data_IF_428605064022
#
_entry.id   IF_428605064022
#
_cell.length_a   1.000
_cell.length_b   1.000
_cell.length_c   1.000
_cell.angle_alpha   90.00
_cell.angle_beta   90.00
_cell.angle_gamma   90.00
#
_symmetry.space_group_name_H-M   'P 1'
#
loop_
_entity.id
_entity.type
_entity.pdbx_description
1 polymer ?
#
# COMPACT_ATOMS: atom_id res chain seq x y z
N UNK A 1 79.12 -20.68 0.04
CA UNK A 1 77.88 -20.04 -0.07
C UNK A 1 76.87 -20.62 0.69
N UNK A 2 76.40 -20.21 1.67
CA UNK A 2 75.26 -20.67 2.46
C UNK A 2 73.93 -20.99 2.02
N UNK A 3 73.42 -21.73 1.87
CA UNK A 3 72.04 -22.32 0.91
C UNK A 3 71.34 -21.81 1.88
N UNK A 4 69.92 -21.02 1.73
CA UNK A 4 69.05 -20.83 2.91
C UNK A 4 67.77 -19.54 2.47
N UNK A 5 68.21 -19.74 0.98
CA UNK A 5 66.83 -18.56 0.34
C UNK A 5 65.64 -18.32 -0.55
N UNK A 6 65.30 -20.31 -0.77
CA UNK A 6 64.53 -20.79 -1.30
C UNK A 6 63.37 -20.56 -1.06
N UNK A 7 62.69 -19.58 -0.13
CA UNK A 7 61.86 -19.67 0.32
C UNK A 7 60.75 -17.94 0.39
N UNK A 8 61.67 -17.29 -0.73
CA UNK A 8 60.98 -15.87 -0.78
C UNK A 8 60.38 -15.64 -2.58
N UNK A 9 59.08 -15.67 -2.72
CA UNK A 9 58.82 -16.26 -4.04
C UNK A 9 57.63 -16.84 -4.52
N UNK A 10 56.68 -17.45 -3.41
CA UNK A 10 55.34 -17.94 -3.75
C UNK A 10 54.41 -17.13 -3.03
N UNK A 11 53.83 -16.20 -4.15
CA UNK A 11 52.67 -15.70 -3.50
C UNK A 11 51.39 -16.67 -4.14
N UNK A 12 50.91 -18.04 -3.67
CA UNK A 12 49.63 -18.80 -4.20
C UNK A 12 48.86 -17.53 -4.12
N UNK A 13 48.08 -17.26 -5.33
CA UNK A 13 46.79 -16.87 -6.05
C UNK A 13 46.05 -17.19 -5.35
N UNK A 14 45.48 -16.52 -4.06
CA UNK A 14 44.45 -16.69 -3.59
C UNK A 14 43.15 -17.22 -4.59
N UNK A 15 42.84 -18.43 -4.55
CA UNK A 15 41.71 -18.71 -5.63
C UNK A 15 40.41 -18.02 -4.97
N UNK A 16 40.69 -16.64 -6.05
CA UNK A 16 38.89 -16.15 -5.94
C UNK A 16 37.82 -16.89 -6.23
N UNK A 17 37.14 -16.72 -5.08
CA UNK A 17 35.87 -17.46 -5.79
C UNK A 17 34.81 -17.03 -6.45
N UNK A 18 34.66 -17.97 -7.81
CA UNK A 18 34.15 -17.25 -8.77
C UNK A 18 33.28 -16.09 -8.82
N UNK A 19 33.37 -14.99 -9.32
CA UNK A 19 32.13 -13.91 -9.73
C UNK A 19 30.99 -14.51 -9.47
N UNK A 20 29.62 -14.04 -8.33
CA UNK A 20 28.72 -14.63 -8.70
C UNK A 20 27.67 -14.82 -9.61
N UNK A 21 27.21 -15.73 -9.91
CA UNK A 21 26.54 -15.39 -11.86
C UNK A 21 26.07 -14.18 -11.43
N UNK A 22 26.47 -13.40 -12.88
CA UNK A 22 25.40 -12.04 -13.20
C UNK A 22 23.82 -12.26 -13.04
N UNK A 23 23.52 -11.55 -11.85
CA UNK A 23 21.94 -11.77 -11.56
C UNK A 23 21.42 -11.47 -12.47
N UNK A 24 20.78 -12.47 -13.40
CA UNK A 24 19.88 -11.58 -14.63
C UNK A 24 18.89 -10.22 -14.16
N UNK A 25 19.19 -9.78 -15.27
CA UNK A 25 18.23 -8.54 -15.48
C UNK A 25 17.03 -8.85 -15.24
N UNK A 26 16.21 -9.09 -14.50
CA UNK A 26 14.65 -9.77 -14.51
C UNK A 26 14.03 -8.22 -14.92
N UNK A 27 13.35 -8.15 -16.63
CA UNK A 27 12.52 -7.24 -16.46
C UNK A 27 11.41 -7.13 -15.45
N UNK A 28 11.05 -7.82 -14.66
CA UNK A 28 10.77 -7.64 -13.39
C UNK A 28 11.00 -6.58 -12.46
N UNK A 29 10.77 -5.78 -12.03
CA UNK A 29 10.70 -4.77 -10.92
C UNK A 29 11.28 -5.35 -9.82
N UNK A 30 12.61 -4.88 -9.05
CA UNK A 30 12.65 -5.54 -7.36
C UNK A 30 11.77 -5.18 -6.46
N UNK A 31 11.08 -4.15 -7.13
CA UNK A 31 9.92 -3.62 -6.34
C UNK A 31 8.56 -4.05 -5.42
N UNK A 32 8.15 -4.18 -4.59
CA UNK A 32 6.53 -4.62 -4.39
C UNK A 32 5.77 -3.83 -3.28
N UNK A 33 4.52 -3.39 -3.66
CA UNK A 33 3.99 -2.68 -2.93
C UNK A 33 3.05 -3.63 -2.00
N UNK A 34 2.79 -3.79 -0.64
CA UNK A 34 1.88 -4.36 -0.35
C UNK A 34 1.24 -2.96 0.97
N UNK A 35 0.05 -3.76 0.77
CA UNK A 35 -0.96 -3.31 1.91
C UNK A 35 -1.15 -3.66 3.43
N UNK A 36 -0.36 -2.63 3.99
CA UNK A 36 -0.64 -3.36 5.24
C UNK A 36 -1.26 -3.06 6.23
N UNK A 37 -2.42 -2.28 5.53
CA UNK A 37 -4.03 -1.56 6.40
C UNK A 37 -4.49 -1.61 5.22
N UNK A 38 -5.43 -2.05 4.92
CA UNK A 38 -7.03 -1.95 4.32
C UNK A 38 -7.48 -0.89 4.46
N UNK A 39 -7.84 -0.16 3.88
CA UNK A 39 -9.45 0.76 4.14
C UNK A 39 -10.49 0.35 4.25
N UNK A 40 -11.56 0.77 4.92
CA UNK A 40 -12.62 0.25 5.19
C UNK A 40 -13.52 0.30 5.26
N UNK A 41 -13.86 1.80 5.63
CA UNK A 41 -14.91 2.70 5.49
C UNK A 41 -14.51 4.24 5.23
N UNK A 42 -15.23 4.94 4.71
CA UNK A 42 -14.86 6.16 4.68
C UNK A 42 -16.51 7.10 5.01
N UNK A 43 -16.48 8.07 4.95
CA UNK A 43 -17.40 9.75 5.02
C UNK A 43 -16.89 9.97 4.08
N UNK A 44 -18.41 10.21 2.97
CA UNK A 44 -18.48 11.54 2.13
C UNK A 44 -18.41 12.52 2.76
N UNK A 45 -17.67 13.69 2.39
CA UNK A 45 -17.16 14.56 2.93
C UNK A 45 -17.61 16.27 2.31
N UNK A 46 -18.59 15.86 1.02
CA UNK A 46 -19.16 16.55 -0.13
C UNK A 46 -18.24 17.82 -0.51
N UNK A 47 -18.86 18.95 -0.84
CA UNK A 47 -18.13 20.11 -1.51
C UNK A 47 -17.07 20.81 -0.47
N UNK A 48 -17.43 20.58 0.93
CA UNK A 48 -16.20 21.75 1.72
C UNK A 48 -15.25 20.38 2.73
N UNK A 49 -14.63 21.25 3.23
CA UNK A 49 -13.80 20.75 3.98
C UNK A 49 -13.62 20.42 5.62
N UNK A 50 -14.81 21.69 6.28
CA UNK A 50 -15.52 21.30 7.45
C UNK A 50 -15.65 19.86 8.08
N UNK A 51 -16.56 19.41 7.79
CA UNK A 51 -16.56 18.28 8.13
C UNK A 51 -15.99 17.06 7.42
N UNK A 52 -14.46 17.27 7.05
CA UNK A 52 -13.91 16.23 6.29
C UNK A 52 -12.96 14.83 7.30
N UNK A 53 -13.28 14.14 7.15
CA UNK A 53 -13.12 12.61 7.81
C UNK A 53 -11.97 11.68 6.70
N UNK A 54 -11.03 11.53 7.49
CA UNK A 54 -10.27 10.15 6.32
C UNK A 54 -10.25 9.27 6.35
N UNK A 55 -10.64 8.68 5.37
CA UNK A 55 -10.45 7.28 5.36
C UNK A 55 -9.89 6.15 6.44
N UNK A 56 -11.00 5.37 6.89
CA UNK A 56 -10.55 4.81 7.68
C UNK A 56 -10.69 3.37 7.77
N UNK A 57 -9.48 2.44 8.63
CA UNK A 57 -8.59 3.37 8.58
C UNK A 57 -7.59 3.23 7.41
N UNK A 58 -6.82 4.63 7.86
CA UNK A 58 -5.87 5.01 7.33
C UNK A 58 -5.01 3.69 6.54
N UNK A 59 -5.30 3.71 5.34
CA UNK A 59 -4.12 2.71 4.04
C UNK A 59 -3.05 2.75 4.87
N UNK A 60 -1.74 1.99 4.94
CA UNK A 60 -0.66 1.92 5.05
C UNK A 60 -0.47 0.95 4.25
N UNK A 61 0.67 1.08 3.27
CA UNK A 61 1.33 0.52 2.31
C UNK A 61 2.86 0.55 2.85
N UNK A 62 3.69 -0.92 3.00
CA UNK A 62 4.80 -1.49 2.31
C UNK A 62 5.13 -1.65 1.33
N UNK A 63 6.59 -1.00 1.19
CA UNK A 63 7.27 -1.66 0.38
C UNK A 63 7.97 -3.37 0.58
N UNK A 64 8.14 -4.19 -0.23
CA UNK A 64 8.98 -4.80 -0.34
C UNK A 64 10.31 -5.19 -1.15
N UNK A 65 11.08 -6.08 -0.91
CA UNK A 65 12.34 -6.44 -1.86
C UNK A 65 12.08 -7.69 -2.74
N UNK A 66 12.37 -8.02 -3.65
CA UNK A 66 12.30 -9.53 -4.21
C UNK A 66 13.69 -9.69 -3.68
N UNK A 67 13.96 -11.14 -2.96
CA UNK A 67 14.95 -11.71 -2.49
C UNK A 67 15.65 -10.93 -1.67
N UNK A 68 14.98 -9.93 -0.67
CA UNK A 68 15.40 -9.44 0.23
C UNK A 68 16.64 -10.06 1.17
N UNK A 69 17.86 -8.98 1.42
CA UNK A 69 18.63 -9.23 2.96
C UNK A 69 18.62 -8.32 3.92
N UNK A 70 18.15 -8.35 5.05
CA UNK A 70 18.62 -7.43 5.94
C UNK A 70 20.00 -6.93 6.48
N UNK A 71 21.01 -7.83 6.00
CA UNK A 71 22.82 -8.04 6.38
C UNK A 71 23.24 -6.68 5.31
N UNK A 72 22.06 -7.12 4.21
CA UNK A 72 22.62 -6.64 2.46
C UNK A 72 22.70 -4.83 3.32
N UNK A 73 23.67 -4.08 3.05
CA UNK A 73 23.92 -2.94 2.21
C UNK A 73 22.97 -2.20 1.74
N UNK A 74 22.83 -2.78 0.53
CA UNK A 74 21.94 -2.16 -0.67
C UNK A 74 21.11 -2.16 -0.63
N UNK A 75 20.41 -3.05 0.30
CA UNK A 75 19.01 -2.96 0.46
C UNK A 75 18.61 -2.00 1.86
N UNK A 76 19.22 -2.58 2.61
CA UNK A 76 18.93 -1.23 3.85
C UNK A 76 19.12 0.01 3.31
N UNK A 77 19.95 0.69 2.42
CA UNK A 77 20.10 1.97 1.71
C UNK A 77 18.72 1.88 0.82
N UNK A 78 18.04 1.13 0.04
CA UNK A 78 17.19 1.26 -0.83
C UNK A 78 16.04 1.20 0.37
N UNK A 79 15.44 0.88 1.15
CA UNK A 79 14.43 0.98 2.01
C UNK A 79 14.40 2.00 2.89
N UNK A 80 15.73 3.39 2.80
CA UNK A 80 15.96 4.38 3.56
C UNK A 80 15.85 5.31 2.35
N UNK A 81 15.77 4.75 1.06
CA UNK A 81 15.78 6.06 0.16
C UNK A 81 14.73 6.76 0.38
N UNK A 82 15.45 8.56 0.45
CA UNK A 82 14.03 9.15 0.70
C UNK A 82 13.18 10.25 -0.51
N UNK A 83 14.07 9.11 -2.13
CA UNK A 83 13.54 9.82 -2.86
C UNK A 83 12.59 8.58 -3.68
N UNK A 84 12.18 8.19 -2.97
CA UNK A 84 10.67 6.97 -3.05
C UNK A 84 9.66 7.98 -2.59
N UNK A 85 8.53 7.88 -3.49
CA UNK A 85 7.01 8.05 -3.26
C UNK A 85 6.04 7.50 -3.48
N UNK A 86 4.81 7.07 -3.24
CA UNK A 86 3.34 6.97 -3.25
C UNK A 86 2.25 7.49 -3.70
N UNK A 87 1.89 7.36 -5.08
CA UNK A 87 0.44 7.97 -5.11
C UNK A 87 0.05 7.10 -4.99
N UNK A 88 -1.56 7.98 -4.47
CA UNK A 88 -2.83 7.06 -4.64
C UNK A 88 -3.83 8.18 -5.24
N UNK A 89 -4.75 6.81 -6.15
CA UNK A 89 -5.51 7.20 -7.22
C UNK A 89 -6.83 6.51 -6.46
N UNK A 90 -8.14 6.92 -6.93
CA UNK A 90 -9.45 6.12 -6.55
C UNK A 90 -10.17 6.01 -7.95
N UNK A 91 -10.07 4.77 -8.00
CA UNK A 91 -11.48 4.34 -8.38
C UNK A 91 -13.10 3.51 -7.94
N UNK A 92 -13.94 3.99 -8.79
CA UNK A 92 -15.23 3.45 -8.11
C UNK A 92 -15.02 1.82 -8.86
N UNK A 93 -15.66 1.07 -7.64
CA UNK A 93 -16.08 -0.43 -8.58
C UNK A 93 -17.33 -0.43 -8.55
N UNK A 94 -17.87 -0.98 -10.18
CA UNK A 94 -18.78 -1.33 -10.33
C UNK A 94 -19.56 -2.33 -9.51
N UNK A 95 -20.79 -2.56 -8.61
CA UNK A 95 -21.25 -3.49 -8.68
C UNK A 95 -21.17 -4.44 -9.24
N UNK A 96 -20.51 -5.53 -9.07
CA UNK A 96 -20.76 -7.15 -9.93
C UNK A 96 -22.50 -7.19 -9.95
N UNK A 97 -22.83 -6.95 -10.97
CA UNK A 97 -24.14 -8.60 -10.98
C UNK A 97 -23.71 -9.03 -10.47
N UNK A 98 -24.49 -10.20 -9.45
CA UNK A 98 -24.49 -11.48 -8.80
C UNK A 98 -24.31 -12.08 -10.28
N UNK A 99 -23.94 -12.89 -10.68
CA UNK A 99 -23.94 -13.93 -11.71
C UNK A 99 -25.51 -14.56 -12.33
N UNK A 100 -26.04 -13.80 -13.34
CA UNK A 100 -27.00 -14.29 -13.59
C UNK A 100 -26.89 -15.94 -14.09
N UNK A 101 -27.46 -16.74 -13.91
CA UNK A 101 -27.50 -18.49 -14.15
C UNK A 101 -28.43 -18.55 -15.55
N UNK A 102 -27.07 -18.79 -16.43
CA UNK A 102 -27.84 -19.07 -17.72
C UNK A 102 -29.43 -19.70 -17.59
N UNK A 103 -30.56 -19.51 -17.31
CA UNK A 103 -31.83 -20.14 -17.13
C UNK A 103 -32.00 -20.41 -18.76
N UNK A 104 -32.01 -21.33 -19.33
CA UNK A 104 -32.57 -21.76 -20.67
C UNK A 104 -34.33 -21.54 -20.22
N UNK A 105 -34.94 -20.72 -21.86
CA UNK A 105 -35.48 -21.16 -22.36
C UNK A 105 -36.98 -20.80 -21.16
N UNK A 106 -38.17 -19.97 -20.97
CA UNK A 106 -39.28 -20.06 -21.47
C UNK A 106 -39.81 -18.77 -22.10
N UNK A 107 -40.62 -19.00 -23.08
CA UNK A 107 -41.59 -18.04 -24.31
C UNK A 107 -42.71 -17.15 -23.63
N UNK A 108 -42.83 -16.00 -24.13
CA UNK A 108 -43.90 -15.67 -24.37
C UNK A 108 -44.66 -14.16 -23.55
N UNK A 109 -44.52 -13.14 -24.45
CA UNK A 109 -45.70 -12.16 -24.44
C UNK A 109 -45.71 -11.11 -23.36
N UNK A 110 -45.59 -10.04 -24.15
CA UNK A 110 -46.22 -8.40 -23.95
C UNK A 110 -47.03 -8.15 -22.47
N UNK A 111 -46.67 -6.94 -21.88
CA UNK A 111 -47.99 -5.96 -21.58
C UNK A 111 -47.23 -4.80 -21.56
N UNK A 112 -47.75 -3.78 -22.30
CA UNK A 112 -47.66 -2.52 -21.85
C UNK A 112 -48.30 -2.12 -20.79
N UNK A 113 -47.97 -1.28 -19.67
CA UNK A 113 -49.11 0.07 -19.17
C UNK A 113 -48.13 -0.40 -17.66
N UNK A 114 -47.68 0.80 -17.13
CA UNK A 114 -47.88 1.68 -16.08
C UNK A 114 -46.33 3.11 -16.35
N UNK A 115 -46.34 3.70 -16.82
CA UNK A 115 -45.76 5.29 -16.97
C UNK A 115 -46.86 5.96 -16.08
N UNK A 116 -46.16 6.25 -15.00
CA UNK A 116 -47.00 7.66 -14.17
C UNK A 116 -46.63 7.05 -13.01
N UNK A 117 -45.73 7.02 -12.10
CA UNK A 117 -45.37 7.09 -10.32
C UNK A 117 -44.07 7.38 -9.79
N UNK A 118 -43.10 7.57 -10.55
CA UNK A 118 -42.26 8.21 -10.40
C UNK A 118 -41.61 9.27 -10.50
N UNK A 119 -42.00 10.56 -10.01
CA UNK A 119 -42.00 11.94 -9.89
C UNK A 119 -42.24 12.39 -8.95
N UNK A 120 -41.69 11.92 -8.04
CA UNK A 120 -42.04 12.75 -6.39
C UNK A 120 -40.74 12.48 -5.65
N UNK A 121 -39.95 11.80 -5.80
CA UNK A 121 -38.30 10.98 -4.83
C UNK A 121 -37.09 11.54 -5.12
N UNK A 122 -36.96 12.59 -6.42
CA UNK A 122 -35.66 12.61 -6.90
C UNK A 122 -34.97 13.73 -6.51
N UNK A 123 -34.83 13.70 -5.45
CA UNK A 123 -33.84 15.46 -4.62
C UNK A 123 -33.39 15.08 -3.47
N UNK A 124 -32.88 13.91 -3.18
CA UNK A 124 -31.62 13.42 -2.09
C UNK A 124 -30.56 12.15 -2.76
N UNK A 125 -30.39 11.88 -3.85
CA UNK A 125 -29.28 11.40 -4.51
C UNK A 125 -28.15 11.58 -5.33
N UNK A 126 -27.53 12.39 -4.24
CA UNK A 126 -26.13 13.41 -5.13
C UNK A 126 -25.44 12.40 -5.46
N UNK A 127 -25.54 11.30 -6.95
CA UNK A 127 -25.09 10.77 -7.63
C UNK A 127 -24.22 11.67 -8.67
N UNK A 128 -23.16 11.92 -8.64
CA UNK A 128 -22.22 12.56 -9.75
C UNK A 128 -22.03 11.90 -11.23
N UNK A 129 -22.67 12.10 -11.80
CA UNK A 129 -22.53 11.98 -12.86
C UNK A 129 -21.23 11.87 -13.60
N UNK A 130 -20.86 11.03 -14.28
CA UNK A 130 -19.38 10.94 -15.05
C UNK A 130 -19.26 11.88 -16.30
N UNK A 131 -20.28 13.04 -16.55
CA UNK A 131 -20.15 13.53 -17.33
C UNK A 131 -20.04 14.99 -17.58
N UNK A 132 -20.18 15.64 -15.76
CA UNK A 132 -20.23 17.17 -15.56
C UNK A 132 -18.65 17.48 -15.46
N UNK A 133 -18.50 18.14 -16.60
CA UNK A 133 -17.35 19.64 -16.45
C UNK A 133 -16.52 20.18 -15.29
N UNK A 134 -17.37 20.01 -14.40
CA UNK A 134 -17.22 20.89 -12.34
C UNK A 134 -16.76 19.88 -11.61
N UNK A 135 -16.28 18.33 -12.18
CA UNK A 135 -16.26 16.85 -11.28
C UNK A 135 -14.96 17.70 -10.46
N UNK A 136 -15.33 18.17 -9.13
CA UNK A 136 -13.99 18.53 -7.69
C UNK A 136 -13.57 16.97 -7.78
N UNK A 137 -12.10 17.01 -7.77
CA UNK A 137 -11.51 16.10 -7.65
C UNK A 137 -12.25 14.78 -6.81
N UNK A 138 -12.49 13.70 -6.48
CA UNK A 138 -13.18 13.10 -5.72
C UNK A 138 -12.41 12.40 -4.77
N UNK A 139 -11.06 12.54 -4.42
CA UNK A 139 -10.21 12.29 -3.21
C UNK A 139 -9.68 13.77 -2.84
N UNK A 140 -9.68 13.74 -1.72
CA UNK A 140 -9.03 15.49 -1.07
C UNK A 140 -7.97 14.75 -0.18
N UNK A 141 -7.11 15.91 0.17
CA UNK A 141 -6.52 15.47 1.21
C UNK A 141 -4.57 15.77 0.08
N UNK A 142 -3.71 14.86 1.08
CA UNK A 142 -2.49 14.58 0.71
C UNK A 142 -2.55 12.53 0.04
N UNK A 143 -2.60 12.69 -1.27
CA UNK A 143 -2.55 11.79 -2.10
C UNK A 143 -1.13 11.18 -2.26
N UNK A 144 0.11 11.69 -2.40
CA UNK A 144 1.51 11.51 -2.04
C UNK A 144 2.14 11.57 -0.43
N UNK A 145 2.65 10.61 -0.49
CA UNK A 145 3.20 10.19 0.51
C UNK A 145 4.82 9.69 0.35
N UNK A 146 5.61 10.24 1.39
CA UNK A 146 7.17 10.07 1.14
C UNK A 146 7.21 8.85 1.95
N UNK A 147 8.56 8.56 2.21
CA UNK A 147 9.14 7.04 3.07
C UNK A 147 9.11 7.36 4.07
N UNK A 148 8.14 6.47 5.09
CA UNK A 148 8.34 6.97 6.74
C UNK A 148 9.48 4.82 7.00
N UNK A 149 10.37 5.27 6.95
CA UNK A 149 11.77 4.19 7.99
C UNK A 149 11.19 3.84 8.99
N UNK A 150 11.47 2.83 9.28
CA UNK A 150 11.65 2.44 10.75
C UNK A 150 13.10 0.89 10.26
N UNK A 151 13.33 1.15 11.55
CA UNK A 151 14.47 0.14 11.88
C UNK A 151 14.13 -1.63 12.22
N UNK A 152 12.93 -1.59 13.09
CA UNK A 152 12.16 -2.20 13.52
C UNK A 152 10.63 -2.60 13.13
N UNK A 153 9.59 -3.52 12.76
CA UNK A 153 8.15 -3.56 11.95
C UNK A 153 7.89 -3.45 13.24
N UNK A 154 6.53 -2.22 13.16
CA UNK A 154 5.96 -2.15 14.95
C UNK A 154 5.02 -3.37 14.95
N UNK A 155 4.65 -4.30 13.53
CA UNK A 155 3.23 -5.16 14.00
C UNK A 155 4.15 -6.32 12.87
N UNK A 156 5.26 -7.00 13.59
CA UNK A 156 6.16 -8.29 13.28
C UNK A 156 5.28 -9.15 12.92
N UNK A 157 3.93 -9.53 13.64
CA UNK A 157 3.05 -10.42 13.43
C UNK A 157 2.60 -10.45 12.19
N UNK A 158 2.15 -9.21 11.48
CA UNK A 158 1.42 -8.84 10.39
C UNK A 158 1.77 -8.60 9.51
N UNK A 159 3.05 -9.08 9.66
CA UNK A 159 4.07 -8.41 8.38
C UNK A 159 4.72 -9.33 7.55
N UNK A 160 3.97 -9.13 5.83
CA UNK A 160 4.45 -10.13 5.05
C UNK A 160 5.78 -10.61 4.57
N UNK A 161 5.80 -11.60 4.11
CA UNK A 161 7.19 -12.15 3.53
C UNK A 161 7.99 -11.19 2.85
N UNK A 162 8.89 -11.38 2.71
CA UNK A 162 9.25 -9.89 1.02
C UNK A 162 9.44 -11.44 0.13
N UNK A 163 9.23 -11.25 -1.26
CA UNK A 163 8.95 -12.68 -2.18
C UNK A 163 10.33 -12.64 -2.18
N UNK A 164 9.98 -13.95 -2.95
CA UNK A 164 11.15 -14.63 -3.24
C UNK A 164 11.49 -14.94 -4.72
N UNK A 165 12.54 -15.24 -5.66
CA UNK A 165 12.39 -15.05 -7.10
C UNK A 165 13.14 -17.05 -7.41
N UNK A 166 13.10 -17.73 -6.53
CA UNK A 166 13.13 -19.17 -6.50
C UNK A 166 12.15 -19.75 -6.29
N UNK A 167 11.88 -20.49 -7.17
CA UNK A 167 10.20 -21.28 -7.23
C UNK A 167 10.70 -22.89 -7.09
N UNK A 168 12.09 -23.13 -7.16
CA UNK A 168 12.38 -24.83 -7.34
C UNK A 168 12.64 -25.21 -5.66
N UNK A 169 11.60 -26.20 -5.50
CA UNK A 169 11.44 -26.65 -3.81
C UNK A 169 12.39 -27.40 -3.57
N UNK A 170 13.59 -27.69 -4.95
CA UNK A 170 14.36 -28.63 -4.51
C UNK A 170 15.99 -28.08 -4.34
N UNK A 171 16.00 -26.26 -4.07
CA UNK A 171 16.97 -26.29 -4.29
C UNK A 171 16.47 -24.90 -2.95
N UNK A 172 15.81 -25.34 -1.71
CA UNK A 172 15.75 -24.29 -0.82
C UNK A 172 17.00 -24.47 -0.36
N UNK A 173 17.69 -23.36 -0.53
CA UNK A 173 18.96 -22.79 0.31
C UNK A 173 18.71 -22.66 1.53
N UNK A 174 19.71 -23.02 2.22
CA UNK A 174 19.59 -22.43 4.19
C UNK A 174 19.10 -20.97 4.58
N UNK A 175 19.54 -20.31 3.35
CA UNK A 175 19.00 -19.02 3.77
C UNK A 175 17.38 -18.52 3.52
N UNK A 176 16.48 -19.61 4.04
CA UNK A 176 15.54 -19.83 4.27
C UNK A 176 15.43 -19.07 5.59
N UNK A 177 16.18 -19.01 6.58
CA UNK A 177 16.69 -18.67 8.05
C UNK A 177 15.66 -17.38 8.46
N UNK A 178 15.05 -16.58 7.49
CA UNK A 178 14.24 -15.46 7.59
C UNK A 178 12.70 -15.33 7.87
N UNK A 179 12.66 -16.51 7.84
CA UNK A 179 11.40 -17.25 8.62
C UNK A 179 10.80 -17.76 9.57
N UNK A 180 12.45 -17.61 10.36
CA UNK A 180 12.19 -17.56 11.81
C UNK A 180 11.71 -16.65 12.60
N UNK A 181 10.83 -16.97 13.67
CA UNK A 181 9.85 -16.14 14.13
C UNK A 181 10.69 -14.61 14.80
N UNK A 182 11.85 -14.87 15.01
CA UNK A 182 13.10 -14.06 15.93
C UNK A 182 13.07 -12.95 15.08
N UNK A 183 13.52 -13.56 13.62
CA UNK A 183 14.67 -12.91 12.59
C UNK A 183 13.14 -11.73 12.04
N UNK A 184 12.07 -11.96 12.27
CA UNK A 184 10.82 -10.76 11.83
C UNK A 184 10.91 -9.77 12.68
N UNK A 185 11.23 -10.17 13.68
CA UNK A 185 11.12 -8.79 14.94
C UNK A 185 11.65 -7.89 14.96
N UNK A 186 12.82 -7.61 14.38
CA UNK A 186 14.11 -6.41 13.87
C UNK A 186 14.16 -6.47 12.64
N UNK A 187 13.41 -7.05 11.91
CA UNK A 187 13.13 -6.66 10.18
C UNK A 187 12.72 -5.02 10.08
N UNK A 188 13.74 -4.26 9.30
CA UNK A 188 13.95 -2.71 9.26
C UNK A 188 12.71 -2.63 7.92
N UNK A 189 11.69 -1.57 7.88
CA UNK A 189 10.63 -1.42 6.87
C UNK A 189 10.35 0.18 6.74
N UNK A 190 9.66 0.08 5.62
CA UNK A 190 9.50 1.28 5.10
C UNK A 190 7.83 1.18 4.19
N UNK A 191 7.61 2.37 5.09
CA UNK A 191 5.44 2.83 4.87
C UNK A 191 5.90 3.65 4.07
N UNK A 192 4.63 3.66 3.82
CA UNK A 192 3.71 5.04 3.22
C UNK A 192 2.24 5.20 3.88
N UNK A 193 2.17 6.10 4.47
CA UNK A 193 1.00 6.37 5.55
C UNK A 193 0.05 7.08 5.15
N UNK A 194 -1.06 6.70 4.44
CA UNK A 194 -1.98 7.82 4.12
C UNK A 194 -2.86 8.38 4.96
N UNK A 195 -2.61 8.78 6.21
CA UNK A 195 -3.43 9.47 6.99
C UNK A 195 -4.47 10.70 7.27
N UNK A 196 -4.21 10.94 5.63
CA UNK A 196 -5.20 12.35 5.49
C UNK A 196 -5.70 12.40 3.69
N UNK A 197 -6.73 10.94 4.02
CA UNK A 197 -7.10 10.65 2.39
C UNK A 197 -8.44 10.96 2.65
N UNK A 198 -9.77 11.87 1.89
CA UNK A 198 -10.60 12.12 2.08
C UNK A 198 -11.87 11.65 0.71
N UNK A 199 -12.84 11.14 0.61
CA UNK A 199 -13.54 11.02 -0.51
C UNK A 199 -14.67 11.96 -0.47
N UNK A 200 -15.04 12.96 -1.34
CA UNK A 200 -16.13 13.45 -1.69
C UNK A 200 -17.93 13.01 -1.84
N UNK A 201 -17.74 12.13 -2.46
CA UNK A 201 -19.16 11.10 -2.83
C UNK A 201 -19.37 9.64 -1.80
N UNK A 202 -20.47 9.56 -1.68
CA UNK A 202 -21.03 8.22 -1.65
C UNK A 202 -20.41 6.81 -2.72
N UNK A 203 -20.56 6.10 -1.91
CA UNK A 203 -19.88 4.52 -3.10
C UNK A 203 -19.04 3.84 -2.61
N UNK A 204 -19.08 3.00 -3.63
CA UNK A 204 -17.99 1.81 -3.46
C UNK A 204 -16.58 2.14 -4.38
N UNK A 205 -15.72 1.81 -3.63
CA UNK A 205 -14.25 2.37 -4.37
C UNK A 205 -13.24 1.04 -3.79
N UNK A 206 -12.09 1.33 -4.77
CA UNK A 206 -10.70 0.68 -4.54
C UNK A 206 -10.02 2.00 -5.12
N UNK A 207 -8.39 1.64 -4.11
CA UNK A 207 -7.71 2.52 -4.29
C UNK A 207 -6.36 1.49 -5.13
N UNK A 208 -6.06 2.93 -5.92
CA UNK A 208 -4.71 2.16 -6.58
C UNK A 208 -3.71 3.11 -6.16
N UNK A 209 -2.50 2.03 -5.08
CA UNK A 209 -0.99 2.92 -5.34
C UNK A 209 0.26 2.22 -6.01
N UNK A 210 1.17 3.68 -6.28
CA UNK A 210 1.89 3.74 -7.39
C UNK A 210 2.79 3.85 -6.83
N UNK A 211 4.22 3.19 -6.95
CA UNK A 211 5.22 3.30 -6.45
C UNK A 211 6.15 4.33 -7.38
N UNK A 212 7.02 5.68 -6.98
CA UNK A 212 7.85 6.00 -8.21
C UNK A 212 9.38 6.70 -7.41
N UNK A 213 10.47 6.50 -7.67
CA UNK A 213 11.46 7.22 -7.58
C UNK A 213 11.72 8.12 -8.12
N UNK A 214 11.69 9.54 -7.74
CA UNK A 214 11.74 11.05 -8.47
C UNK A 214 13.73 10.81 -8.99
N UNK A 215 14.43 10.38 -8.14
CA UNK A 215 16.20 10.18 -8.56
C UNK A 215 16.40 9.94 -9.65
N UNK A 216 15.26 9.16 -10.49
CA UNK A 216 15.71 8.20 -11.53
C UNK A 216 15.47 9.63 -13.20
N UNK A 217 14.82 10.68 -12.52
CA UNK A 217 14.66 11.58 -13.68
C UNK A 217 15.66 12.65 -13.22
N UNK A 218 16.35 12.77 -12.36
CA UNK A 218 17.26 13.60 -12.22
C UNK A 218 18.30 12.91 -12.95
N UNK A 219 18.69 11.67 -12.67
CA UNK A 219 19.39 10.85 -13.60
C UNK A 219 19.48 10.97 -14.75
N UNK A 220 18.22 10.35 -15.24
CA UNK A 220 17.87 10.08 -16.76
C UNK A 220 17.38 11.15 -17.86
N UNK A 221 16.27 12.32 -17.16
CA UNK A 221 15.62 13.07 -18.20
C UNK A 221 14.43 12.45 -18.55
N UNK A 222 14.18 11.38 -17.95
CA UNK A 222 12.50 10.58 -18.48
C UNK A 222 12.08 10.80 -17.31
N UNK A 223 10.44 10.63 -17.59
CA UNK A 223 9.34 10.51 -16.49
C UNK A 223 9.77 9.98 -15.94
N UNK A 224 9.02 9.86 -14.73
CA UNK A 224 8.82 8.98 -13.21
C UNK A 224 8.32 7.82 -13.73
N UNK A 225 9.13 6.60 -13.65
CA UNK A 225 8.61 5.28 -14.25
C UNK A 225 7.63 4.66 -13.15
N UNK A 226 6.30 4.03 -13.07
CA UNK A 226 6.03 3.34 -12.50
C UNK A 226 6.39 1.86 -11.59
N UNK A 227 7.40 2.00 -10.81
CA UNK A 227 8.13 1.04 -10.15
C UNK A 227 7.58 -0.25 -9.41
N UNK A 228 6.06 -0.04 -8.96
CA UNK A 228 5.29 -1.35 -8.20
C UNK A 228 3.73 -0.70 -8.21
N UNK A 229 2.98 -1.59 -8.46
CA UNK A 229 1.84 -1.15 -7.40
C UNK A 229 0.88 -1.84 -7.00
N UNK A 230 0.26 -1.75 -6.02
CA UNK A 230 -0.65 -2.45 -5.69
C UNK A 230 -2.35 -1.78 -5.42
N UNK A 231 -3.03 -2.79 -5.18
CA UNK A 231 -5.00 -2.67 -4.95
C UNK A 231 -5.51 -3.19 -3.91
N UNK A 232 -6.09 -1.95 -3.10
CA UNK A 232 -6.74 -2.07 -1.31
C UNK A 232 -8.04 -3.45 -2.06
N UNK A 233 -8.46 -3.29 -1.11
CA UNK A 233 -9.55 -3.99 -1.17
C UNK A 233 -10.45 -3.12 -1.49
N UNK A 234 -11.77 -3.38 -2.10
CA UNK A 234 -13.14 -2.48 -1.91
C UNK A 234 -13.42 -2.12 -0.73
N UNK A 235 -14.04 -0.70 -0.45
CA UNK A 235 -14.74 -0.08 0.56
C UNK A 235 -15.56 0.75 0.66
N UNK A 236 -16.44 0.82 1.62
CA UNK A 236 -17.68 2.09 1.47
C UNK A 236 -17.59 3.27 1.95
N UNK A 237 -17.43 4.19 1.06
CA UNK A 237 -17.99 5.49 1.29
C UNK A 237 -19.66 5.61 1.40
N UNK A 238 -19.47 5.69 2.64
CA UNK A 238 -21.11 6.37 3.41
C UNK A 238 -21.69 7.45 3.09
N UNK A 239 -22.76 7.80 2.92
CA UNK A 239 -23.11 9.08 3.37
C UNK A 239 -22.93 9.56 4.69
N UNK A 240 -23.29 10.96 5.20
CA UNK A 240 -22.87 11.43 6.54
C UNK A 240 -23.41 10.93 7.75
N UNK A 241 -24.95 10.66 7.30
CA UNK A 241 -25.82 9.87 8.26
C UNK A 241 -26.29 8.64 8.51
N UNK A 242 -25.09 7.77 7.42
CA UNK A 242 -24.93 6.30 7.26
C UNK A 242 -23.53 6.10 8.01
N UNK A 243 -22.89 6.36 8.15
CA UNK A 243 -21.51 6.48 8.36
C UNK A 243 -21.17 5.96 10.11
N UNK A 244 -20.45 4.54 9.64
CA UNK A 244 -20.75 3.76 11.29
C UNK A 244 -19.94 4.60 12.54
N UNK A 245 -18.87 5.43 11.88
CA UNK A 245 -18.27 5.86 13.05
C UNK A 245 -16.64 5.64 12.63
N UNK A 246 -15.68 6.16 13.19
CA UNK A 246 -14.29 6.09 13.14
C UNK A 246 -13.84 4.74 14.10
N UNK A 247 -13.42 3.66 13.90
CA UNK A 247 -12.62 2.53 14.40
C UNK A 247 -11.81 3.08 14.80
N UNK A 248 -11.08 2.06 16.32
CA UNK A 248 -10.07 2.36 17.18
C UNK A 248 -8.62 1.83 16.00
N UNK A 249 -7.72 2.37 16.43
CA UNK A 249 -6.38 2.32 15.98
C UNK A 249 -6.05 0.49 16.01
N UNK A 250 -5.43 0.09 14.99
CA UNK A 250 -5.06 -1.04 14.70
C UNK A 250 -3.28 -0.93 15.31
N UNK A 251 -2.84 -1.67 15.90
CA UNK A 251 -1.57 -2.27 16.55
C UNK A 251 -0.54 -1.36 15.50
N UNK A 252 -0.76 -1.81 14.63
CA UNK A 252 0.29 -1.25 12.78
C UNK A 252 0.21 0.45 13.64
N UNK A 253 -1.00 1.10 13.38
CA UNK A 253 -0.90 2.29 13.40
C UNK A 253 -0.32 3.24 15.03
N UNK A 254 -0.57 2.25 15.76
CA UNK A 254 -0.39 2.91 16.83
C UNK A 254 1.02 2.68 17.06
N UNK A 255 1.87 1.35 17.07
CA UNK A 255 2.70 1.62 16.99
C UNK A 255 3.91 2.89 15.78
N UNK A 256 3.70 2.85 14.99
CA UNK A 256 3.97 3.54 13.77
C UNK A 256 3.69 5.30 14.68
N UNK A 257 2.91 5.28 15.14
CA UNK A 257 2.53 6.62 16.08
C UNK A 257 3.44 6.62 16.84
N UNK A 258 4.08 5.71 17.68
CA UNK A 258 4.59 5.65 18.92
C UNK A 258 6.17 5.98 18.31
N UNK A 259 6.89 5.73 17.23
CA UNK A 259 7.99 5.52 16.30
C UNK A 259 8.22 7.44 15.50
N UNK A 260 6.94 7.62 15.91
CA UNK A 260 7.28 9.71 15.48
C UNK A 260 6.08 9.32 14.40
N UNK A 261 5.55 8.85 13.52
CA UNK A 261 4.47 9.48 12.78
C UNK A 261 3.09 10.28 13.10
N UNK A 262 3.72 11.34 13.53
CA UNK A 262 3.09 12.59 13.96
C UNK A 262 1.77 12.61 13.28
N UNK A 263 1.48 12.62 12.12
CA UNK A 263 0.00 12.71 11.15
C UNK A 263 -1.01 12.18 11.80
N UNK A 264 -0.73 10.28 12.18
CA UNK A 264 -1.74 9.78 12.60
C UNK A 264 -2.24 9.79 13.60
N UNK A 265 -3.93 9.78 13.80
CA UNK A 265 -4.91 10.41 15.22
C UNK A 265 -5.01 9.08 15.86
N UNK A 266 -4.37 8.44 16.53
CA UNK A 266 -4.69 6.98 17.27
C UNK A 266 -6.12 7.38 17.99
N UNK A 267 -6.78 6.19 17.89
CA UNK A 267 -8.21 6.30 18.95
C UNK A 267 -8.27 4.86 19.26
N UNK A 268 -9.12 4.73 20.47
CA UNK A 268 -9.88 3.27 21.20
C UNK A 268 -8.78 3.89 23.06
N UNK A 269 -9.56 2.30 23.71
CA UNK A 269 -9.64 2.12 25.24
C UNK A 269 -8.44 3.42 25.89
N UNK A 270 -8.83 4.30 26.61
CA UNK A 270 -7.76 5.24 27.24
C UNK A 270 -7.70 6.66 26.51
N UNK A 271 -7.90 6.30 25.18
CA UNK A 271 -7.75 7.83 24.31
C UNK A 271 -8.53 8.09 24.19
N UNK A 272 -9.09 9.47 24.93
CA UNK A 272 -9.89 10.62 25.12
C UNK A 272 -10.89 11.17 26.00
N UNK A 273 -10.63 10.67 27.14
CA UNK A 273 -11.58 11.90 27.76
C UNK A 273 -10.79 13.61 27.48
N UNK A 274 -11.87 13.90 26.95
CA UNK A 274 -11.91 15.41 26.51
C UNK A 274 -11.48 16.47 27.83
N UNK A 275 -11.08 17.39 27.83
CA UNK A 275 -10.17 17.83 28.80
C UNK A 275 -11.67 18.62 29.06
N UNK A 276 -12.50 18.42 30.05
CA UNK A 276 -13.37 18.88 31.14
C UNK A 276 -12.74 20.43 31.53
N UNK A 277 -13.10 21.27 30.53
CA UNK A 277 -12.77 22.93 30.93
C UNK A 277 -13.63 22.98 32.46
N UNK A 278 -12.71 22.69 33.38
CA UNK A 278 -13.49 23.82 34.74
C UNK A 278 -13.59 24.95 34.60
#
# INVERSE_FOLDING_TARGET
MPHGFDKLLHHEPEAESPPAPPRRLSTQSRYHLHVRQQPIAARACGAGDRDRRPVDPPPIVQILLNDFDSNSQEDNDILQDPRFTVGCLLFPVSPQSPWSEPTESDTGDLDQDREKDREKDRDTDGVARTDDPFSTPLLSGKAFMSPFYVEADPDPNSAPPHPSSINDPRLSSPSNAYNHPSARLHQPATFFIFADLSIRSAGLYRLQFRLMNWGSVEDTGQSMPILAEAWSDPFRVYPAKDFPGMRDSSILAEGLKELGFVELKTRGHGKGKGKKRR
#
